data_IF_435854346846
#
_entry.id   IF_435854346846
#
_cell.length_a   1.000
_cell.length_b   1.000
_cell.length_c   1.000
_cell.angle_alpha   90.00
_cell.angle_beta   90.00
_cell.angle_gamma   90.00
#
_symmetry.space_group_name_H-M   'P 1'
#
loop_
_entity.id
_entity.type
_entity.pdbx_description
1 polymer ?
#
# COMPACT_ATOMS: atom_id res chain seq x y z
N UNK A 1 -8.24 -17.26 -23.85
CA UNK A 1 -8.16 -17.39 -22.54
C UNK A 1 -7.18 -16.78 -22.70
N UNK A 2 -7.13 -15.33 -22.22
CA UNK A 2 -5.77 -14.33 -21.96
C UNK A 2 -5.56 -14.84 -20.18
N UNK A 3 -4.19 -15.31 -20.68
CA UNK A 3 -3.43 -14.95 -18.63
C UNK A 3 -4.30 -13.61 -17.83
N UNK A 4 -4.47 -13.91 -16.87
CA UNK A 4 -4.65 -12.73 -16.13
C UNK A 4 -3.42 -12.35 -15.94
N UNK A 5 -3.37 -11.17 -16.71
CA UNK A 5 -1.51 -10.57 -16.02
C UNK A 5 -1.45 -10.25 -14.92
N UNK A 6 -0.70 -10.80 -14.01
CA UNK A 6 -0.97 -10.72 -12.97
C UNK A 6 -0.22 -8.96 -12.80
N UNK A 7 -0.94 -8.38 -11.77
CA UNK A 7 -0.13 -6.68 -11.43
C UNK A 7 0.79 -6.79 -10.28
N UNK A 8 1.33 -6.52 -11.00
CA UNK A 8 2.90 -6.48 -10.37
C UNK A 8 2.46 -5.55 -8.40
N UNK A 9 2.76 -6.15 -7.75
CA UNK A 9 2.61 -5.71 -6.16
C UNK A 9 3.78 -5.36 -5.09
N UNK A 10 4.03 -4.74 -4.81
CA UNK A 10 5.63 -4.22 -3.96
C UNK A 10 5.62 -3.40 -2.77
N UNK A 11 6.17 -3.72 -1.97
CA UNK A 11 6.00 -2.38 -0.76
C UNK A 11 6.53 -1.13 -1.45
N UNK A 12 5.78 -0.02 -1.03
CA UNK A 12 5.95 1.04 -1.01
C UNK A 12 7.49 1.88 -0.79
N UNK A 13 7.89 2.54 -1.63
CA UNK A 13 9.74 3.47 -1.64
C UNK A 13 8.65 5.16 -0.90
N UNK A 14 9.75 5.88 -0.60
CA UNK A 14 9.51 7.13 -0.36
C UNK A 14 9.19 7.47 -1.22
N UNK A 15 9.38 7.73 -2.55
CA UNK A 15 9.09 8.47 -3.46
C UNK A 15 7.32 8.05 -3.92
N UNK A 16 6.93 7.14 -3.61
CA UNK A 16 5.35 6.82 -3.71
C UNK A 16 4.08 7.30 -2.71
N UNK A 17 5.31 8.28 -1.41
CA UNK A 17 4.98 8.60 0.14
C UNK A 17 3.56 9.79 -0.54
N UNK A 18 3.94 10.63 -1.60
CA UNK A 18 2.50 11.49 -1.99
C UNK A 18 1.47 10.86 -2.56
N UNK A 19 1.75 9.97 -3.42
CA UNK A 19 0.31 9.10 -3.76
C UNK A 19 -0.27 8.62 -3.34
N UNK A 20 0.82 7.61 -1.65
CA UNK A 20 -0.23 6.99 -0.95
C UNK A 20 -0.98 7.95 0.20
N UNK A 21 -0.16 8.87 0.48
CA UNK A 21 -0.94 10.14 1.68
C UNK A 21 -2.04 10.49 0.71
N UNK A 22 -2.11 10.59 -0.16
CA UNK A 22 -3.26 11.03 -1.02
C UNK A 22 -4.47 10.11 -1.19
N UNK A 23 -4.00 9.26 -1.40
CA UNK A 23 -5.06 7.77 -1.98
C UNK A 23 -5.64 7.35 -0.31
N UNK A 24 -4.75 7.51 0.68
CA UNK A 24 -4.99 6.66 2.00
C UNK A 24 -5.81 7.77 2.70
N UNK A 25 -5.75 9.01 2.41
CA UNK A 25 -6.45 10.22 3.42
C UNK A 25 -5.30 10.25 4.08
N UNK A 26 -3.68 10.06 4.63
CA UNK A 26 -3.03 10.33 5.46
C UNK A 26 -2.29 11.90 5.13
N UNK A 27 -2.78 12.70 6.59
CA UNK A 27 -2.41 14.06 6.30
C UNK A 27 -0.99 14.32 6.90
N UNK A 28 -0.42 12.83 7.51
CA UNK A 28 0.74 13.32 8.13
C UNK A 28 1.99 12.63 7.83
N UNK A 29 2.67 13.48 7.14
CA UNK A 29 4.28 12.99 6.62
C UNK A 29 5.35 11.80 7.39
N UNK A 30 5.36 12.29 8.37
CA UNK A 30 6.08 11.29 9.42
C UNK A 30 5.47 9.62 9.48
N UNK A 31 3.78 10.06 9.45
CA UNK A 31 2.98 9.26 9.86
C UNK A 31 2.98 7.92 8.47
N UNK A 32 3.20 8.22 7.40
CA UNK A 32 3.40 8.20 6.15
C UNK A 32 4.83 7.30 5.85
N UNK A 33 5.46 7.94 6.53
CA UNK A 33 7.15 7.82 6.21
C UNK A 33 7.73 6.46 7.30
N UNK A 34 6.57 6.50 8.34
CA UNK A 34 6.99 5.38 9.20
C UNK A 34 6.37 4.38 8.61
N UNK A 35 5.46 4.12 8.12
CA UNK A 35 4.24 3.33 7.77
C UNK A 35 5.04 2.93 5.93
N UNK A 36 5.70 3.39 5.61
CA UNK A 36 6.78 3.27 4.55
C UNK A 36 8.06 2.26 5.00
N UNK A 37 8.61 2.61 5.91
CA UNK A 37 10.06 1.88 6.53
C UNK A 37 9.76 1.04 7.50
N UNK A 38 8.25 0.61 7.90
CA UNK A 38 8.00 -0.76 8.46
C UNK A 38 6.74 -1.19 7.68
N UNK A 39 7.33 -1.55 6.34
CA UNK A 39 6.27 -1.95 5.14
C UNK A 39 5.06 -2.45 5.52
N UNK A 40 4.63 -1.23 5.75
CA UNK A 40 2.68 -1.55 6.21
C UNK A 40 2.42 -1.01 4.99
N UNK A 41 2.78 -0.31 3.75
CA UNK A 41 2.20 -0.01 2.73
C UNK A 41 2.43 -0.79 1.33
N UNK A 42 1.36 -1.64 0.81
CA UNK A 42 1.66 -2.54 -0.39
C UNK A 42 1.27 -1.90 -1.73
N UNK A 43 1.94 -1.44 -2.51
CA UNK A 43 1.40 -0.85 -3.57
C UNK A 43 1.12 -1.60 -4.95
N UNK A 44 0.36 -1.75 -6.02
CA UNK A 44 -0.20 -2.17 -6.99
C UNK A 44 0.47 -1.39 -8.54
N UNK A 45 1.03 -2.23 -9.33
CA UNK A 45 1.63 -0.88 -10.05
C UNK A 45 1.42 -1.55 -11.56
N UNK A 46 0.59 -0.37 -12.27
CA UNK A 46 0.32 -0.62 -14.14
C UNK A 46 1.13 -0.06 -15.20
N UNK A 47 2.04 -0.62 -15.71
CA UNK A 47 2.25 0.46 -16.88
C UNK A 47 3.02 1.78 -16.22
N UNK A 48 3.93 1.43 -15.12
CA UNK A 48 4.87 2.27 -14.33
C UNK A 48 3.75 3.61 -13.59
N UNK A 49 2.14 3.05 -13.57
CA UNK A 49 1.16 4.08 -12.93
C UNK A 49 0.95 3.45 -11.48
N UNK A 50 1.23 3.87 -10.28
CA UNK A 50 0.04 2.90 -9.02
C UNK A 50 -1.13 3.08 -9.16
N UNK A 51 -2.09 1.95 -9.47
CA UNK A 51 -3.22 1.81 -9.65
C UNK A 51 -3.72 1.11 -8.24
N UNK A 52 -3.36 0.66 -7.46
CA UNK A 52 -4.09 0.55 -6.14
C UNK A 52 -2.91 0.35 -4.81
N UNK A 53 -3.46 0.76 -3.80
CA UNK A 53 -2.79 0.64 -2.40
C UNK A 53 -3.34 -0.43 -1.11
N UNK A 54 -2.40 -0.89 -0.68
CA UNK A 54 -3.15 -1.95 0.29
C UNK A 54 -2.06 -1.38 1.74
N UNK A 55 -2.99 -1.27 2.96
CA UNK A 55 -2.53 -0.80 4.29
C UNK A 55 -2.44 -2.10 5.05
N UNK A 56 -1.29 -2.34 5.48
CA UNK A 56 -1.33 -3.07 6.42
C UNK A 56 -1.28 -2.30 8.12
N UNK A 57 -1.79 -2.87 9.02
CA UNK A 57 -1.22 -2.69 10.48
C UNK A 57 -1.05 -4.01 11.52
N UNK A 58 -0.16 -3.33 12.19
CA UNK A 58 0.36 -4.82 13.47
C UNK A 58 -0.64 -4.14 14.48
N UNK A 59 -1.23 -5.12 15.33
CA UNK A 59 -1.81 -4.84 16.30
C UNK A 59 -1.15 -4.84 18.12
N UNK A 60 0.61 -4.95 17.70
CA UNK A 60 1.24 -4.71 18.53
C UNK A 60 3.25 -5.15 18.23
N UNK A 61 3.06 -3.95 17.42
CA UNK A 61 4.69 -3.28 17.00
C UNK A 61 5.43 -3.72 17.74
N UNK A 62 6.77 -4.79 17.63
CA UNK A 62 7.90 -5.33 18.76
C UNK A 62 7.54 -6.87 19.44
N UNK A 63 6.78 -7.53 19.27
CA UNK A 63 6.55 -8.74 19.88
C UNK A 63 6.54 -9.88 18.77
N UNK A 64 7.22 -10.90 18.97
CA UNK A 64 7.50 -12.15 18.29
C UNK A 64 6.27 -12.72 18.28
N UNK A 65 5.62 -12.86 16.59
CA UNK A 65 4.15 -13.35 16.27
C UNK A 65 3.48 -11.99 16.16
N UNK A 66 3.58 -11.15 15.62
CA UNK A 66 2.82 -9.27 15.38
C UNK A 66 2.17 -10.39 14.20
N UNK A 67 0.90 -10.09 13.99
CA UNK A 67 0.19 -10.51 12.65
C UNK A 67 -0.60 -9.44 12.15
N UNK A 68 -0.04 -8.98 11.00
CA UNK A 68 -0.34 -7.98 10.34
C UNK A 68 -2.13 -7.85 9.85
N UNK A 69 -3.12 -7.29 9.90
CA UNK A 69 -4.46 -6.97 9.47
C UNK A 69 -3.99 -6.18 8.34
N UNK A 70 -4.87 -5.90 7.03
CA UNK A 70 -5.53 -5.07 6.10
C UNK A 70 -6.20 -4.07 6.70
N UNK A 71 -5.65 -3.22 7.26
CA UNK A 71 -6.80 -1.76 7.21
C UNK A 71 -7.25 -1.26 6.69
N UNK A 72 -6.64 -1.41 5.19
CA UNK A 72 -7.60 -0.60 4.03
C UNK A 72 -6.77 -1.41 2.82
N UNK A 73 -7.72 -1.35 1.87
CA UNK A 73 -7.46 -1.44 0.18
C UNK A 73 -8.13 -0.36 -0.84
N UNK A 74 -7.56 -0.08 -1.22
CA UNK A 74 -8.12 1.42 -2.26
C UNK A 74 -7.57 0.72 -3.47
N UNK A 75 -8.43 0.79 -4.57
CA UNK A 75 -7.85 0.77 -5.86
C UNK A 75 -8.67 1.90 -6.53
N UNK A 76 -7.68 2.31 -8.07
CA UNK A 76 -8.47 3.72 -8.73
C UNK A 76 -9.87 3.27 -9.46
N UNK A 77 -10.21 4.20 -9.12
CA UNK A 77 -11.67 3.23 -10.03
C UNK A 77 -12.21 2.81 -11.00
N UNK A 78 -10.76 3.52 -12.52
CA UNK A 78 -11.00 3.43 -13.51
C UNK A 78 -10.26 1.60 -13.60
N UNK A 79 -9.78 1.33 -12.86
CA UNK A 79 -9.38 -0.31 -12.81
C UNK A 79 -9.68 -1.41 -12.07
N UNK A 80 -11.39 -0.69 -10.98
CA UNK A 80 -11.84 -1.40 -10.08
C UNK A 80 -13.02 -2.48 -11.62
N UNK A 81 -12.81 -3.62 -11.15
CA UNK A 81 -13.85 -4.38 -11.86
C UNK A 81 -15.00 -5.28 -11.26
#
# INVERSE_FOLDING_TARGET
MSMIDAIPVRFAHVDDMGWCMHTLTVTSDAVMKRKIDFKEIIVAEMKENLVGVLELMYMWQGHKGCVPYISSIMVLNPYRR
#
